data_IF_725204441273
#
_entry.id   IF_725204441273
#
_cell.length_a   1.000
_cell.length_b   1.000
_cell.length_c   1.000
_cell.angle_alpha   90.00
_cell.angle_beta   90.00
_cell.angle_gamma   90.00
#
_symmetry.space_group_name_H-M   'P 1'
#
loop_
_entity.id
_entity.type
_entity.pdbx_description
1 polymer ?
#
# COMPACT_ATOMS: atom_id res chain seq x y z
N UNK A 1 19.04 -17.45 -7.86
CA UNK A 1 19.11 -16.31 -7.55
C UNK A 1 18.51 -15.31 -8.65
N UNK A 2 17.71 -15.02 -9.14
CA UNK A 2 16.88 -13.99 -10.06
C UNK A 2 16.56 -12.58 -9.45
N UNK A 3 16.31 -11.65 -10.31
CA UNK A 3 15.75 -10.52 -10.05
C UNK A 3 14.84 -10.24 -11.12
N UNK A 4 13.55 -9.93 -11.04
CA UNK A 4 12.65 -9.88 -11.74
C UNK A 4 11.80 -8.74 -11.76
N UNK A 5 11.67 -7.86 -12.90
CA UNK A 5 10.81 -6.82 -12.71
C UNK A 5 9.34 -6.85 -13.15
N UNK A 6 8.60 -6.88 -12.46
CA UNK A 6 6.94 -7.01 -12.64
C UNK A 6 6.33 -5.75 -13.99
N UNK A 7 7.14 -5.13 -14.31
CA UNK A 7 6.08 -4.17 -15.04
C UNK A 7 6.42 -4.47 -16.88
N UNK A 8 7.83 -5.31 -17.03
CA UNK A 8 8.56 -5.56 -17.83
C UNK A 8 8.00 -7.50 -17.72
N UNK A 9 8.30 -8.10 -17.17
CA UNK A 9 8.39 -9.62 -16.87
C UNK A 9 7.76 -10.44 -15.63
N UNK A 10 6.08 -10.85 -15.85
CA UNK A 10 5.99 -12.14 -15.33
C UNK A 10 6.95 -13.19 -15.34
N UNK A 11 7.56 -13.66 -14.05
CA UNK A 11 8.14 -14.79 -14.16
C UNK A 11 7.51 -15.61 -13.81
N UNK A 12 7.66 -17.15 -14.26
CA UNK A 12 6.84 -18.28 -14.37
C UNK A 12 7.44 -19.45 -13.27
N UNK A 13 8.52 -19.37 -13.16
CA UNK A 13 9.71 -20.55 -12.61
C UNK A 13 10.12 -19.56 -11.33
N UNK A 14 9.62 -19.60 -10.58
CA UNK A 14 10.05 -18.86 -8.98
C UNK A 14 11.07 -19.96 -8.59
N UNK A 15 11.82 -19.55 -7.50
CA UNK A 15 13.29 -20.30 -6.54
C UNK A 15 13.46 -19.54 -5.73
N UNK A 16 13.96 -19.99 -4.42
CA UNK A 16 14.17 -19.63 -3.55
C UNK A 16 15.53 -18.70 -3.46
N UNK A 17 15.23 -17.59 -2.86
CA UNK A 17 15.76 -16.04 -2.81
C UNK A 17 15.69 -15.33 -4.21
N UNK A 18 14.73 -15.46 -4.80
CA UNK A 18 14.05 -15.15 -5.90
C UNK A 18 13.70 -13.64 -5.78
N UNK A 19 13.98 -12.52 -6.06
CA UNK A 19 13.38 -11.49 -6.02
C UNK A 19 12.83 -10.63 -6.99
N UNK A 20 11.53 -10.44 -6.56
CA UNK A 20 10.07 -9.05 -7.26
C UNK A 20 9.85 -7.85 -7.48
N UNK A 21 10.80 -7.45 -8.34
CA UNK A 21 10.32 -5.92 -8.09
C UNK A 21 9.27 -5.90 -9.05
N UNK A 22 8.43 -4.22 -7.97
CA UNK A 22 7.28 -3.60 -8.49
C UNK A 22 8.04 -2.11 -8.83
N UNK A 23 8.64 -1.42 -9.77
CA UNK A 23 8.17 0.15 -9.16
C UNK A 23 7.20 0.36 -9.68
N UNK A 24 7.46 1.94 -9.93
CA UNK A 24 5.99 2.30 -9.88
C UNK A 24 5.94 2.57 -11.67
N UNK A 25 5.03 2.26 -12.05
CA UNK A 25 4.11 2.31 -14.02
C UNK A 25 3.10 2.86 -14.16
N UNK A 26 2.63 3.33 -13.11
CA UNK A 26 1.13 4.16 -13.04
C UNK A 26 -0.16 3.16 -13.29
N UNK A 27 0.24 2.16 -12.72
CA UNK A 27 -1.14 1.05 -13.29
C UNK A 27 -0.32 -0.54 -12.02
N UNK A 28 -1.69 -0.78 -11.37
CA UNK A 28 -1.45 -2.04 -11.21
C UNK A 28 -0.60 -3.38 -11.85
N UNK A 29 0.05 -4.03 -11.04
CA UNK A 29 0.41 -5.56 -11.25
C UNK A 29 0.17 -6.68 -10.73
N UNK A 30 0.21 -7.72 -11.40
CA UNK A 30 -0.23 -8.77 -10.98
C UNK A 30 0.48 -10.04 -10.90
N UNK A 31 0.63 -10.79 -9.90
CA UNK A 31 1.16 -12.11 -10.45
C UNK A 31 0.92 -13.16 -9.42
N UNK A 32 0.96 -14.55 -10.11
CA UNK A 32 0.39 -15.57 -9.61
C UNK A 32 1.94 -16.57 -8.37
N UNK A 33 1.59 -16.70 -7.62
CA UNK A 33 2.55 -16.94 -6.57
C UNK A 33 2.31 -17.81 -6.25
N UNK A 34 3.47 -19.32 -6.11
CA UNK A 34 3.06 -20.82 -5.55
C UNK A 34 2.96 -20.69 -4.29
N UNK A 35 2.39 -22.24 -3.57
CA UNK A 35 2.61 -21.86 -2.33
C UNK A 35 3.93 -22.10 -1.57
N UNK A 36 4.19 -21.08 -0.40
CA UNK A 36 5.87 -20.53 -0.15
C UNK A 36 5.72 -19.50 0.82
N UNK A 37 6.99 -19.12 1.88
CA UNK A 37 6.62 -18.01 2.12
C UNK A 37 7.55 -17.15 1.68
N UNK A 38 7.22 -15.99 1.68
CA UNK A 38 7.42 -14.87 0.81
C UNK A 38 7.65 -13.66 1.96
N UNK A 39 8.85 -12.80 1.87
CA UNK A 39 8.84 -11.49 1.94
C UNK A 39 8.17 -10.34 1.71
N UNK A 40 7.60 -9.63 1.80
CA UNK A 40 6.84 -8.74 1.34
C UNK A 40 7.40 -6.80 1.48
N UNK A 41 7.61 -5.99 0.96
CA UNK A 41 8.57 -4.77 1.29
C UNK A 41 7.56 -3.56 0.58
N UNK A 42 7.25 -2.82 1.11
CA UNK A 42 6.40 -1.80 0.18
C UNK A 42 6.97 -0.39 0.81
N UNK A 43 7.15 0.54 -0.22
CA UNK A 43 7.85 1.97 0.53
C UNK A 43 6.43 2.76 -0.50
N UNK A 44 5.52 3.41 0.52
CA UNK A 44 5.01 4.86 -0.04
C UNK A 44 5.78 5.93 -0.99
N UNK A 45 4.95 6.58 -1.65
CA UNK A 45 5.31 7.58 -2.66
C UNK A 45 5.53 8.70 -2.07
N UNK A 46 6.25 9.80 -2.68
CA UNK A 46 6.71 11.27 -2.00
C UNK A 46 5.36 12.01 -2.42
N UNK A 47 4.59 13.12 -1.31
CA UNK A 47 3.91 14.29 -1.83
C UNK A 47 4.48 14.74 -2.52
N UNK A 48 3.38 15.80 -3.99
CA UNK A 48 4.03 16.63 -4.04
C UNK A 48 4.79 18.23 -3.71
N UNK A 49 6.03 18.66 -4.34
CA UNK A 49 5.76 19.76 -3.98
C UNK A 49 5.89 20.99 -5.07
N UNK A 50 6.42 22.40 -4.95
CA UNK A 50 6.54 23.69 -5.46
C UNK A 50 7.69 24.12 -6.22
N UNK A 51 8.93 24.11 -4.92
CA UNK A 51 9.88 24.63 -5.57
C UNK A 51 10.87 23.93 -4.93
N UNK A 52 10.98 23.16 -4.17
CA UNK A 52 11.65 22.26 -3.14
C UNK A 52 11.37 20.70 -2.76
N UNK A 53 12.15 19.63 -3.20
CA UNK A 53 11.48 18.20 -3.05
C UNK A 53 11.72 17.75 -1.50
N UNK A 54 12.44 18.82 -0.54
CA UNK A 54 12.06 18.59 0.94
C UNK A 54 10.99 18.90 1.51
N UNK A 55 9.72 19.77 0.51
CA UNK A 55 9.09 20.10 1.03
C UNK A 55 8.00 19.34 0.99
N UNK A 56 7.83 18.10 -0.44
CA UNK A 56 6.97 17.22 -0.48
C UNK A 56 7.50 16.34 1.14
N UNK A 57 5.88 15.47 1.63
CA UNK A 57 5.86 14.52 2.50
C UNK A 57 6.84 13.71 2.37
N UNK A 58 7.64 12.71 2.99
CA UNK A 58 8.10 11.53 2.38
C UNK A 58 7.54 10.64 2.72
N UNK A 59 7.36 9.46 2.18
CA UNK A 59 6.40 8.14 2.14
C UNK A 59 6.97 6.92 3.22
N UNK A 60 5.91 6.33 3.79
CA UNK A 60 6.65 5.31 4.97
C UNK A 60 7.38 4.09 4.37
N UNK A 61 7.41 3.25 5.03
CA UNK A 61 8.13 2.19 4.79
C UNK A 61 7.25 1.03 5.24
N UNK A 62 6.55 0.06 4.67
CA UNK A 62 6.08 -1.68 5.64
C UNK A 62 7.06 -2.91 5.36
N UNK A 63 6.81 -3.35 5.72
CA UNK A 63 7.43 -5.19 5.79
C UNK A 63 6.97 -6.23 6.63
N UNK A 64 6.65 -7.61 5.98
CA UNK A 64 6.11 -8.12 6.44
C UNK A 64 6.65 -9.72 5.72
N UNK A 65 6.22 -10.70 6.93
CA UNK A 65 6.45 -12.35 5.81
C UNK A 65 5.12 -13.07 5.85
N UNK A 66 4.69 -13.41 4.46
CA UNK A 66 3.29 -13.88 4.62
C UNK A 66 3.79 -15.25 3.98
N UNK A 67 2.93 -16.63 4.51
CA UNK A 67 2.81 -17.86 4.41
C UNK A 67 1.25 -18.25 3.16
N UNK A 68 1.77 -18.49 2.16
CA UNK A 68 0.80 -19.02 1.23
C UNK A 68 0.95 -20.51 1.16
N UNK A 69 -0.48 -21.28 1.33
CA UNK A 69 -0.39 -22.68 1.51
C UNK A 69 -0.91 -23.02 -0.10
N UNK A 70 -1.53 -22.23 -0.54
CA UNK A 70 -1.83 -22.51 -1.85
C UNK A 70 -1.55 -21.47 -3.07
N UNK A 71 -1.34 -21.73 -4.72
CA UNK A 71 -1.10 -20.68 -5.15
C UNK A 71 -2.17 -20.10 -5.34
N UNK A 72 -1.76 -18.70 -5.19
CA UNK A 72 -2.29 -17.28 -4.81
C UNK A 72 -2.07 -16.13 -5.80
N UNK A 73 -3.13 -15.71 -6.49
CA UNK A 73 -2.76 -14.42 -7.01
C UNK A 73 -2.55 -12.93 -5.98
N UNK A 74 -2.00 -12.26 -6.19
CA UNK A 74 -1.63 -11.37 -5.59
C UNK A 74 -1.51 -10.27 -6.57
N UNK A 75 -1.58 -9.06 -6.30
CA UNK A 75 -2.16 -7.58 -7.05
C UNK A 75 -1.08 -6.35 -6.01
N UNK A 76 -0.23 -5.97 -6.83
CA UNK A 76 0.73 -5.19 -6.74
C UNK A 76 0.46 -3.67 -6.76
N UNK A 77 0.81 -2.47 -5.89
CA UNK A 77 0.40 -1.16 -6.56
C UNK A 77 1.54 -0.48 -6.09
N UNK A 78 2.54 0.13 -6.52
CA UNK A 78 3.36 0.94 -6.15
C UNK A 78 2.83 2.32 -6.70
N UNK A 79 2.97 3.44 -5.20
CA UNK A 79 2.28 4.31 -5.78
C UNK A 79 3.24 5.27 -6.93
N UNK A 80 2.63 6.51 -7.04
CA UNK A 80 2.92 7.44 -7.80
C UNK A 80 3.37 8.49 -6.51
N UNK A 81 4.57 9.52 -6.90
CA UNK A 81 4.71 10.64 -6.62
C UNK A 81 3.57 11.54 -6.85
N UNK A 82 3.34 12.56 -5.57
CA UNK A 82 2.75 13.90 -6.00
C UNK A 82 3.24 14.68 -7.12
N UNK A 83 2.70 15.13 -8.09
CA UNK A 83 2.60 16.08 -9.23
C UNK A 83 3.17 17.16 -8.78
N UNK A 84 4.57 17.76 -8.73
CA UNK A 84 5.04 18.76 -9.13
C UNK A 84 5.46 19.73 -9.80
N UNK A 85 4.23 19.87 -11.11
CA UNK A 85 4.40 20.99 -12.06
C UNK A 85 3.94 22.65 -10.92
N UNK A 86 4.45 23.54 -11.54
CA UNK A 86 4.21 24.67 -11.17
C UNK A 86 2.77 25.35 -11.55
N UNK A 87 2.32 26.23 -10.68
CA UNK A 87 0.85 26.88 -11.19
C UNK A 87 0.18 26.72 -12.47
N UNK A 88 -1.26 26.01 -12.30
CA UNK A 88 -1.26 26.24 -13.86
C UNK A 88 -3.07 25.90 -13.29
N UNK A 89 -4.62 26.86 -13.33
CA UNK A 89 -5.45 26.85 -13.29
C UNK A 89 -6.33 25.75 -13.45
N UNK A 90 -5.56 24.17 -13.13
CA UNK A 90 -6.52 23.67 -13.43
C UNK A 90 -6.16 22.35 -12.39
N UNK A 91 -7.10 21.36 -11.95
CA UNK A 91 -6.93 20.34 -10.96
C UNK A 91 -5.60 19.50 -11.43
N UNK A 92 -4.56 19.17 -10.31
CA UNK A 92 -3.57 18.33 -10.31
C UNK A 92 -4.23 16.72 -9.63
N UNK A 93 -4.14 15.76 -10.51
CA UNK A 93 -3.96 14.48 -9.77
C UNK A 93 -3.31 14.11 -8.78
N UNK A 94 -3.73 13.56 -7.62
CA UNK A 94 -2.96 13.14 -6.66
C UNK A 94 -1.74 12.02 -7.25
N UNK A 95 -0.95 11.52 -6.69
CA UNK A 95 0.10 10.12 -6.69
C UNK A 95 -1.02 9.04 -6.99
N UNK A 96 -0.95 8.28 -7.98
CA UNK A 96 -1.64 7.02 -8.00
C UNK A 96 -1.41 6.35 -6.93
N UNK A 97 -2.81 5.60 -6.67
CA UNK A 97 -3.56 4.74 -5.72
C UNK A 97 -3.16 5.03 -4.60
N UNK A 98 -4.45 6.33 -4.61
CA UNK A 98 -4.95 7.02 -3.49
C UNK A 98 -4.24 8.59 -2.94
N UNK A 99 -3.29 8.64 -3.43
CA UNK A 99 -2.78 10.62 -3.59
C UNK A 99 -4.19 11.52 -3.98
N UNK A 100 -4.02 12.33 -2.41
CA UNK A 100 -4.97 13.54 -2.51
C UNK A 100 -5.00 14.73 -3.65
N UNK A 101 -6.48 14.88 -4.42
CA UNK A 101 -5.82 16.13 -5.58
C UNK A 101 -5.55 17.69 -4.77
N UNK A 102 -5.43 18.27 -5.81
CA UNK A 102 -5.44 19.77 -5.86
C UNK A 102 -5.42 20.45 -6.71
N UNK A 103 -6.17 21.61 -6.31
CA UNK A 103 -6.16 22.73 -7.29
C UNK A 103 -5.17 23.70 -7.34
N UNK A 104 -4.41 23.82 -8.72
CA UNK A 104 -3.40 24.40 -9.24
C UNK A 104 -2.16 24.16 -8.88
N UNK A 105 -1.82 23.20 -7.95
CA UNK A 105 -0.12 22.59 -7.14
C UNK A 105 -0.32 21.18 -6.95
N UNK A 106 0.52 21.00 -6.15
CA UNK A 106 0.86 19.63 -5.99
C UNK A 106 0.02 18.70 -5.38
N UNK A 107 -0.21 17.65 -5.76
CA UNK A 107 -0.88 16.30 -4.98
C UNK A 107 -0.37 15.65 -4.17
N UNK A 108 -0.99 15.12 -3.29
CA UNK A 108 -0.18 14.12 -2.09
C UNK A 108 0.15 12.94 -2.64
N UNK A 109 1.16 12.35 -2.59
CA UNK A 109 1.72 10.88 -2.93
C UNK A 109 1.30 9.79 -2.85
N UNK A 110 0.78 8.98 -3.61
CA UNK A 110 0.00 7.64 -3.02
C UNK A 110 0.65 6.65 -2.26
N UNK A 111 -0.17 5.59 -1.80
CA UNK A 111 0.13 4.71 -1.01
C UNK A 111 1.08 3.65 -1.62
N UNK A 112 1.71 2.57 -1.51
CA UNK A 112 2.30 1.45 -2.30
C UNK A 112 1.20 0.06 -0.88
N UNK A 113 0.70 -0.89 -2.20
CA UNK A 113 0.11 -1.81 -1.33
C UNK A 113 0.38 -3.08 -1.94
N UNK A 114 0.29 -4.35 -1.39
CA UNK A 114 -0.16 -5.57 -1.72
C UNK A 114 -1.62 -6.12 -1.22
N UNK A 115 -2.31 -7.44 -2.28
CA UNK A 115 -3.70 -7.40 -2.10
C UNK A 115 -3.60 -8.73 -2.69
N UNK A 116 -4.04 -9.47 -1.60
CA UNK A 116 -4.55 -11.08 -1.73
C UNK A 116 -5.59 -11.73 -2.24
N UNK A 117 -5.37 -12.62 -3.45
CA UNK A 117 -6.77 -13.26 -3.80
C UNK A 117 -7.52 -12.32 -4.65
N UNK A 118 -7.68 -11.17 -4.20
CA UNK A 118 -8.75 -10.06 -5.29
C UNK A 118 -8.46 -8.68 -5.58
N UNK A 119 -8.48 -8.22 -6.01
CA UNK A 119 -7.92 -6.88 -6.31
C UNK A 119 -9.28 -5.58 -6.06
N UNK A 120 -9.06 -5.67 -4.78
CA UNK A 120 -9.60 -4.57 -3.69
C UNK A 120 -9.28 -3.95 -2.59
N UNK A 121 -9.77 -2.96 -2.18
CA UNK A 121 -9.07 -2.31 -0.89
C UNK A 121 -9.12 -3.42 0.22
N UNK A 122 -10.46 -4.01 0.26
CA UNK A 122 -10.42 -4.80 1.08
C UNK A 122 -9.98 -6.13 1.48
N UNK A 123 -9.01 -6.24 0.58
CA UNK A 123 -7.86 -7.34 0.37
C UNK A 123 -6.51 -7.06 0.58
N UNK A 124 -6.02 -6.33 1.11
CA UNK A 124 -4.59 -5.07 1.37
C UNK A 124 -4.79 -6.24 2.66
N UNK A 125 -3.01 -6.63 2.42
CA UNK A 125 -2.03 -7.15 3.32
C UNK A 125 -1.22 -6.43 4.41
N UNK A 126 -0.64 -5.63 3.53
CA UNK A 126 0.14 -4.46 3.71
C UNK A 126 0.25 -3.25 3.10
N UNK A 127 0.88 -2.14 3.54
CA UNK A 127 0.36 -0.92 3.19
C UNK A 127 1.35 0.22 3.39
N UNK A 128 2.25 1.07 3.07
CA UNK A 128 3.02 2.09 3.13
C UNK A 128 2.74 3.33 2.43
N UNK A 129 1.98 4.26 3.61
CA UNK A 129 1.05 4.99 3.20
C UNK A 129 2.17 6.47 2.51
N UNK A 130 1.43 7.19 1.21
CA UNK A 130 2.43 8.37 0.56
C UNK A 130 2.32 9.48 1.71
N UNK A 131 3.56 10.55 1.36
CA UNK A 131 3.57 11.88 2.13
C UNK A 131 2.11 12.90 0.95
N UNK A 132 1.76 13.91 2.09
CA UNK A 132 0.93 15.06 1.85
C UNK A 132 2.05 15.78 1.03
N UNK A 133 1.35 16.41 -0.13
CA UNK A 133 2.23 17.50 -0.66
C UNK A 133 2.17 18.83 0.78
N UNK A 134 2.93 19.77 -0.39
CA UNK A 134 3.23 21.04 0.84
C UNK A 134 2.19 21.98 0.30
N UNK A 135 2.19 23.06 1.07
CA UNK A 135 1.20 23.83 0.85
C UNK A 135 1.73 25.09 0.20
N UNK A 136 1.08 26.18 -0.39
CA UNK A 136 2.07 27.95 -0.56
C UNK A 136 2.86 28.16 0.18
N UNK A 137 3.74 28.73 -0.39
CA UNK A 137 4.93 29.68 0.50
C UNK A 137 5.87 28.69 1.37
N UNK A 138 6.48 27.27 1.09
CA UNK A 138 6.88 26.67 1.79
C UNK A 138 6.99 25.46 2.92
N UNK A 139 5.30 25.24 3.23
CA UNK A 139 4.59 24.72 3.81
C UNK A 139 4.83 23.40 4.08
N UNK A 140 5.54 22.87 4.57
CA UNK A 140 6.21 21.18 4.40
C UNK A 140 4.35 20.67 4.77
N UNK A 141 4.54 19.26 3.45
CA UNK A 141 3.78 17.99 3.67
C UNK A 141 4.42 17.05 4.58
N UNK A 142 3.22 16.60 5.16
CA UNK A 142 3.21 15.05 6.15
C UNK A 142 3.67 14.15 5.59
N UNK A 143 4.91 13.57 6.52
CA UNK A 143 5.08 12.03 6.47
C UNK A 143 3.86 11.11 6.37
N UNK A 144 4.22 10.06 5.50
CA UNK A 144 3.27 8.96 5.16
C UNK A 144 3.62 7.69 5.85
N UNK A 145 3.30 6.74 6.26
CA UNK A 145 3.43 5.60 6.67
C UNK A 145 3.19 5.59 8.19
N UNK A 146 3.89 4.35 9.23
CA UNK A 146 3.84 4.28 10.25
C UNK A 146 2.31 3.80 10.72
N UNK A 147 1.49 3.57 11.78
CA UNK A 147 0.71 3.45 12.69
C UNK A 147 -0.14 4.66 12.47
N UNK A 148 0.73 6.28 12.16
CA UNK A 148 -0.15 7.20 12.19
C UNK A 148 0.73 8.05 10.95
N UNK A 149 0.27 8.82 9.90
CA UNK A 149 0.32 9.93 9.28
C UNK A 149 1.33 11.05 10.05
N UNK A 150 2.18 12.05 9.55
CA UNK A 150 2.25 12.96 10.12
C UNK A 150 0.84 14.17 9.85
N UNK A 151 0.59 14.95 11.22
CA UNK A 151 -0.36 15.60 10.82
C UNK A 151 0.50 17.13 11.21
N UNK A 152 0.04 18.38 9.85
CA UNK A 152 0.66 19.67 10.43
C UNK A 152 -0.11 20.36 11.63
N UNK A 153 0.78 20.94 13.01
CA UNK A 153 0.62 21.23 13.90
C UNK A 153 0.63 22.69 14.33
N UNK A 154 0.14 23.38 13.60
CA UNK A 154 0.26 24.97 13.54
C UNK A 154 -1.34 25.86 13.84
N UNK A 155 -1.01 26.87 14.94
CA UNK A 155 -2.04 27.16 15.66
C UNK A 155 -3.63 27.86 15.29
N UNK A 156 -3.59 28.16 14.05
CA UNK A 156 -4.96 28.56 13.33
C UNK A 156 -5.56 27.76 12.11
N UNK A 157 -6.34 27.80 11.28
CA UNK A 157 -7.01 27.06 10.40
C UNK A 157 -6.94 25.61 10.54
N UNK A 158 -7.76 25.18 8.97
CA UNK A 158 -7.70 23.86 9.08
C UNK A 158 -6.32 23.19 8.52
N UNK A 159 -6.22 21.91 9.20
CA UNK A 159 -4.86 20.59 9.72
C UNK A 159 -5.18 19.95 7.98
N UNK A 160 -3.70 19.67 7.69
CA UNK A 160 -3.84 18.56 7.32
C UNK A 160 -3.71 17.50 8.40
N UNK A 161 -4.45 15.98 8.18
CA UNK A 161 -4.40 15.44 9.89
C UNK A 161 -4.16 14.49 8.98
N UNK A 162 -2.97 13.54 9.67
CA UNK A 162 -2.40 12.54 9.21
C UNK A 162 -3.30 11.13 9.78
N UNK A 163 -3.36 10.12 8.31
CA UNK A 163 -4.24 8.81 8.27
C UNK A 163 -3.74 8.06 9.78
N UNK A 164 -4.49 6.81 10.49
CA UNK A 164 -4.38 6.22 11.46
C UNK A 164 -4.81 4.67 11.02
N UNK A 165 -4.73 4.31 11.92
CA UNK A 165 -5.00 2.84 12.14
C UNK A 165 -6.93 2.79 11.53
N UNK A 166 -7.68 3.60 12.07
CA UNK A 166 -9.31 3.59 11.81
C UNK A 166 -9.73 4.88 11.21
N UNK A 167 -8.94 6.00 10.52
CA UNK A 167 -9.63 6.94 10.49
C UNK A 167 -8.47 7.84 10.24
N UNK A 168 -8.41 9.16 10.81
CA UNK A 168 -7.34 10.33 10.70
C UNK A 168 -7.54 11.22 11.68
N UNK A 169 -6.65 11.52 11.97
CA UNK A 169 -6.20 12.51 13.56
C UNK A 169 -7.18 13.22 13.65
N UNK A 170 -7.91 13.91 12.72
CA UNK A 170 -9.32 15.21 12.74
C UNK A 170 -10.38 14.51 13.28
N UNK A 171 -10.55 13.46 13.77
CA UNK A 171 -11.88 12.75 13.96
C UNK A 171 -12.89 12.60 12.34
N UNK A 172 -14.06 11.78 12.76
CA UNK A 172 -15.44 11.17 11.94
C UNK A 172 -15.58 12.38 10.84
N UNK A 173 -15.71 13.36 11.22
CA UNK A 173 -15.60 15.03 10.48
C UNK A 173 -15.08 15.00 9.29
N UNK A 174 -14.16 14.39 9.21
CA UNK A 174 -12.64 14.38 8.18
C UNK A 174 -12.88 13.25 7.24
N UNK A 175 -13.70 12.72 7.41
CA UNK A 175 -13.72 10.76 6.66
C UNK A 175 -14.93 10.88 5.80
N UNK A 176 -14.89 10.73 4.41
CA UNK A 176 -15.69 10.56 3.67
C UNK A 176 -15.53 8.85 2.86
N UNK A 177 -16.50 8.42 2.08
CA UNK A 177 -16.98 7.27 1.57
C UNK A 177 -16.04 7.38 0.21
N UNK A 178 -15.90 8.76 -0.32
CA UNK A 178 -15.61 8.96 -1.84
C UNK A 178 -14.37 9.77 -1.73
N UNK A 179 -13.75 9.42 -2.69
CA UNK A 179 -12.35 10.11 -2.83
C UNK A 179 -13.27 11.88 -3.98
N UNK A 180 -12.95 12.64 -3.43
CA UNK A 180 -13.12 13.99 -3.92
C UNK A 180 -12.60 14.62 -5.39
N UNK A 181 -13.21 14.67 -6.49
CA UNK A 181 -12.30 14.27 -7.95
C UNK A 181 -12.52 16.22 -8.42
N UNK A 182 -13.27 16.31 -8.21
CA UNK A 182 -13.90 17.94 -8.80
C UNK A 182 -13.34 18.88 -7.87
N UNK A 183 -12.65 20.13 -8.46
CA UNK A 183 -11.74 21.30 -7.56
C UNK A 183 -12.21 21.46 -6.41
N UNK A 184 -11.75 21.85 -5.05
CA UNK A 184 -12.01 22.07 -3.93
C UNK A 184 -12.22 23.65 -3.43
N UNK A 185 -13.51 24.09 -2.88
CA UNK A 185 -13.58 25.19 -2.45
C UNK A 185 -13.67 25.28 -1.23
N UNK A 186 -14.24 24.48 -0.52
CA UNK A 186 -14.73 23.95 0.85
C UNK A 186 -13.95 22.92 1.85
N UNK A 187 -13.93 23.40 3.14
CA UNK A 187 -13.26 22.25 3.79
C UNK A 187 -13.61 21.10 3.82
N UNK A 188 -15.10 20.26 3.31
CA UNK A 188 -15.48 19.13 3.30
C UNK A 188 -14.75 18.83 2.24
N UNK A 189 -14.01 19.33 0.82
CA UNK A 189 -12.93 18.68 -0.03
C UNK A 189 -11.78 18.24 0.65
N UNK A 190 -11.72 18.79 1.94
CA UNK A 190 -10.14 18.32 2.33
C UNK A 190 -10.43 16.74 3.23
N UNK A 191 -11.46 15.98 3.04
CA UNK A 191 -12.25 15.02 3.91
C UNK A 191 -11.04 13.65 2.99
N UNK A 192 -10.10 13.10 4.03
CA UNK A 192 -9.79 11.41 3.19
C UNK A 192 -10.58 10.55 3.95
N UNK A 193 -10.53 9.43 3.38
CA UNK A 193 -10.80 7.99 3.27
C UNK A 193 -9.80 6.75 3.43
N UNK A 194 -10.62 5.74 3.24
CA UNK A 194 -9.76 4.30 3.45
C UNK A 194 -9.13 3.59 1.92
N UNK A 195 -8.01 4.43 1.84
CA UNK A 195 -7.60 3.85 0.55
C UNK A 195 -6.86 5.53 0.07
N UNK A 196 -7.59 6.84 1.07
CA UNK A 196 -6.92 8.00 -0.30
C UNK A 196 -7.38 8.96 0.54
N UNK A 197 -6.15 9.95 0.31
CA UNK A 197 -6.26 11.67 0.59
C UNK A 197 -7.38 12.42 0.25
N UNK A 198 -7.07 13.44 1.19
CA UNK A 198 -8.35 14.32 1.10
C UNK A 198 -7.32 15.52 -0.30
N UNK A 199 -8.88 16.09 -0.66
CA UNK A 199 -8.24 17.23 -1.72
C UNK A 199 -7.40 18.49 -0.73
N UNK A 200 -6.30 19.02 -1.34
CA UNK A 200 -5.54 20.81 -0.86
C UNK A 200 -6.70 21.48 -1.63
N UNK A 201 -7.26 22.20 -1.12
CA UNK A 201 -8.29 23.61 -1.14
C UNK A 201 -7.51 24.39 -1.24
N UNK A 202 -7.92 25.65 -2.59
CA UNK A 202 -8.18 26.67 -2.48
C UNK A 202 -9.17 27.82 -2.16
N UNK A 203 -8.76 28.46 -1.68
CA UNK A 203 -9.43 30.38 -1.58
C UNK A 203 -8.85 31.30 -2.29
N UNK A 204 -9.21 32.75 -1.86
CA UNK A 204 -8.66 33.51 -2.30
C UNK A 204 -7.41 34.36 -1.45
N UNK A 205 -7.31 33.53 -0.45
CA UNK A 205 -6.43 33.71 1.01
C UNK A 205 -5.27 32.87 0.93
N UNK A 206 -5.27 31.59 -0.05
CA UNK A 206 -4.17 30.73 -0.48
C UNK A 206 -4.60 29.39 -0.77
N UNK A 207 -3.25 28.33 -0.40
CA UNK A 207 -3.20 26.82 -1.63
C UNK A 207 -3.52 25.92 0.25
N UNK A 208 -4.17 25.36 0.66
CA UNK A 208 -3.97 24.31 1.46
C UNK A 208 -3.29 22.93 0.90
N UNK A 209 -2.48 22.04 1.26
CA UNK A 209 -1.52 21.10 0.47
C UNK A 209 -2.15 19.59 0.73
N UNK A 210 -2.43 19.04 -0.30
CA UNK A 210 -3.12 17.73 -0.30
C UNK A 210 -2.67 16.56 0.47
N UNK A 211 -3.49 15.60 1.07
CA UNK A 211 -3.13 14.84 1.50
C UNK A 211 -2.39 13.45 0.87
N UNK A 212 -1.92 12.76 1.68
CA UNK A 212 -1.15 11.74 1.38
C UNK A 212 -2.39 10.11 1.14
N UNK A 213 -1.96 9.28 0.04
CA UNK A 213 -2.81 7.86 -0.05
C UNK A 213 -2.33 7.13 1.34
N UNK A 214 -3.36 6.41 1.84
CA UNK A 214 -2.89 5.26 2.76
C UNK A 214 -3.31 3.80 3.18
N UNK A 215 -3.75 3.39 4.54
CA UNK A 215 -4.27 2.37 4.76
C UNK A 215 -6.05 3.39 5.16
N UNK A 216 -5.94 4.36 5.73
CA UNK A 216 -6.45 5.83 5.79
C UNK A 216 -5.54 6.63 5.36
N UNK A 217 -5.74 7.68 4.30
CA UNK A 217 -5.03 8.77 3.60
C UNK A 217 -5.14 9.96 4.85
N UNK A 218 -4.13 10.54 4.80
CA UNK A 218 -4.39 12.08 5.26
C UNK A 218 -5.03 13.24 4.83
N UNK A 219 -5.98 13.74 5.38
CA UNK A 219 -6.78 15.33 5.14
C UNK A 219 -5.99 16.45 4.01
N UNK A 220 -6.47 16.79 3.44
CA UNK A 220 -6.00 17.82 2.94
C UNK A 220 -5.74 19.23 3.76
N UNK A 221 -5.44 19.94 3.77
CA UNK A 221 -5.74 21.82 4.55
C UNK A 221 -6.15 22.32 3.44
N UNK A 222 -7.23 23.42 4.19
CA UNK A 222 -7.87 24.55 3.98
C UNK A 222 -7.18 25.63 4.25
N UNK A 223 -6.80 26.87 3.83
CA UNK A 223 -5.94 27.87 3.71
C UNK A 223 -7.25 28.56 4.80
N UNK A 224 -6.93 29.63 6.01
CA UNK A 224 -7.38 30.29 6.81
C UNK A 224 -7.96 31.47 5.97
N UNK A 225 -8.47 32.55 6.43
CA UNK A 225 -8.98 34.07 6.50
C UNK A 225 -7.77 35.16 6.44
N UNK A 226 -6.69 34.86 6.91
CA UNK A 226 -5.43 35.86 7.35
C UNK A 226 -4.87 35.60 5.78
N UNK A 227 -4.47 34.62 5.66
CA UNK A 227 -3.47 34.42 4.11
C UNK A 227 -2.31 34.00 4.36
N UNK A 228 -1.74 33.89 5.51
CA UNK A 228 -0.48 33.51 5.81
C UNK A 228 -0.29 31.73 6.38
N UNK A 229 -1.29 31.19 6.55
CA UNK A 229 -1.71 29.81 7.16
C UNK A 229 -1.73 28.78 5.35
N UNK A 230 -0.87 28.93 4.39
CA UNK A 230 -0.76 28.06 3.77
C UNK A 230 -0.11 26.37 4.36
N UNK A 231 -0.56 25.85 4.09
CA UNK A 231 -0.61 24.46 5.17
C UNK A 231 -0.15 23.41 3.99
N UNK A 232 0.83 22.30 4.11
CA UNK A 232 0.67 20.86 4.04
C UNK A 232 -0.42 19.99 4.36
N UNK A 233 -0.46 19.25 3.48
CA UNK A 233 -1.55 17.92 3.63
C UNK A 233 -0.66 17.08 4.57
N UNK A 234 -1.61 16.69 5.20
CA UNK A 234 -1.78 14.96 6.46
C UNK A 234 -0.55 14.06 5.40
N UNK A 235 -0.15 13.19 5.87
CA UNK A 235 0.28 12.21 5.15
C UNK A 235 -0.68 10.61 5.39
N UNK A 236 -1.07 9.91 4.58
CA UNK A 236 -1.61 8.98 4.96
C UNK A 236 -0.70 7.56 5.59
N UNK A 237 -1.89 6.85 6.82
CA UNK A 237 -1.00 5.93 7.42
C UNK A 237 -0.81 4.51 7.00
N UNK A 238 0.43 3.53 7.10
CA UNK A 238 0.73 2.37 6.82
C UNK A 238 -0.32 1.77 7.65
N UNK A 239 0.01 0.10 7.20
CA UNK A 239 -0.80 -1.05 7.54
C UNK A 239 -0.14 -2.16 7.81
N UNK A 240 -0.18 -3.25 7.95
CA UNK A 240 0.42 -4.76 8.44
C UNK A 240 -1.21 -5.22 8.57
N UNK A 241 -1.29 -6.70 8.20
CA UNK A 241 -2.82 -7.37 8.57
C UNK A 241 -2.11 -8.59 9.76
N UNK A 242 -2.03 -8.69 10.96
CA UNK A 242 -1.47 -9.16 11.93
C UNK A 242 -2.68 -9.79 12.70
N UNK A 243 -2.39 -10.70 13.58
CA UNK A 243 -3.45 -10.96 14.09
C UNK A 243 -3.94 -9.99 15.45
N UNK A 244 -3.43 -9.21 15.62
CA UNK A 244 -2.92 -7.88 16.30
C UNK A 244 -4.21 -6.64 15.88
N UNK A 245 -3.96 -6.87 14.66
CA UNK A 245 -4.60 -5.31 13.78
C UNK A 245 -5.58 -5.89 12.94
N UNK A 246 -6.13 -7.42 12.37
CA UNK A 246 -7.08 -7.43 11.82
C UNK A 246 -8.35 -6.48 12.42
N UNK A 247 -8.73 -6.88 13.54
CA UNK A 247 -9.74 -5.86 14.07
C UNK A 247 -9.87 -4.66 13.63
N UNK A 248 -8.49 -3.70 12.75
CA UNK A 248 -8.94 -2.77 12.55
C UNK A 248 -9.24 -2.10 10.73
N UNK A 249 -9.46 -3.32 10.36
CA UNK A 249 -10.06 -3.65 9.28
C UNK A 249 -11.12 -3.24 9.58
N UNK A 250 -12.21 -2.31 8.33
CA UNK A 250 -13.18 -1.69 8.50
C UNK A 250 -14.36 -2.81 7.48
N UNK A 251 -15.24 -2.85 8.05
CA UNK A 251 -16.64 -3.72 7.52
C UNK A 251 -16.41 -4.25 5.88
N UNK A 252 -16.55 -5.58 5.53
CA UNK A 252 -16.05 -6.37 4.72
C UNK A 252 -14.76 -6.77 4.03
N UNK A 253 -13.74 -6.99 5.22
CA UNK A 253 -12.40 -7.71 4.74
C UNK A 253 -13.06 -8.95 4.13
N UNK A 254 -11.73 -9.30 2.91
CA UNK A 254 -11.75 -10.00 2.22
C UNK A 254 -10.61 -11.36 2.60
N UNK A 255 -10.57 -10.68 3.67
CA UNK A 255 -8.74 -11.75 4.31
C UNK A 255 -9.18 -12.52 5.61
N UNK A 256 -8.61 -13.79 5.70
CA UNK A 256 -8.40 -14.76 6.89
C UNK A 256 -7.35 -14.57 7.92
N UNK A 257 -7.50 -15.30 8.60
CA UNK A 257 -6.25 -15.45 9.67
C UNK A 257 -5.47 -16.26 8.91
N UNK A 258 -5.17 -17.21 7.75
CA UNK A 258 -4.11 -17.51 7.12
C UNK A 258 -3.20 -16.55 6.64
N UNK A 259 -3.80 -15.27 6.30
CA UNK A 259 -3.07 -14.10 5.98
C UNK A 259 -2.50 -13.38 6.94
N UNK A 260 -2.06 -13.57 7.99
CA UNK A 260 -1.85 -13.04 8.62
C UNK A 260 -0.33 -13.44 7.99
N UNK A 261 0.37 -11.59 8.40
CA UNK A 261 1.79 -11.31 8.74
C UNK A 261 2.81 -11.54 9.72
N UNK A 262 3.81 -12.32 9.43
CA UNK A 262 4.46 -12.34 10.50
C UNK A 262 5.91 -11.36 10.62
N UNK A 263 6.47 -11.50 11.51
CA UNK A 263 7.94 -10.51 11.42
C UNK A 263 7.49 -8.79 10.51
N UNK A 264 6.68 -8.82 10.91
CA UNK A 264 6.02 -7.56 10.32
C UNK A 264 6.19 -6.38 11.47
N UNK A 265 6.36 -5.36 10.28
CA UNK A 265 5.85 -3.87 10.83
C UNK A 265 6.29 -2.78 9.60
N UNK A 266 5.44 -1.43 10.33
CA UNK A 266 5.34 -0.39 9.71
C UNK A 266 6.50 0.94 10.25
N UNK A 267 6.57 1.66 9.25
CA UNK A 267 7.80 2.68 9.69
C UNK A 267 7.28 3.71 9.25
N UNK A 268 6.94 5.27 9.44
CA UNK A 268 6.69 6.48 9.25
C UNK A 268 7.73 7.37 8.05
N UNK A 269 7.08 7.93 7.52
CA UNK A 269 8.62 8.71 6.32
C UNK A 269 9.60 9.63 7.33
N UNK A 270 9.31 10.01 8.61
CA UNK A 270 10.37 11.06 9.17
C UNK A 270 11.29 9.83 10.06
N UNK A 271 10.97 8.59 10.17
CA UNK A 271 12.29 7.64 11.03
C UNK A 271 13.17 6.97 9.57
N UNK A 272 14.11 6.38 9.80
CA UNK A 272 15.11 5.93 9.19
C UNK A 272 14.62 4.27 9.38
N UNK A 273 14.86 3.47 7.73
CA UNK A 273 14.62 2.35 7.63
C UNK A 273 15.20 1.87 6.09
N UNK A 274 14.98 0.30 5.69
CA UNK A 274 15.95 0.00 4.62
C UNK A 274 15.65 0.32 3.27
N UNK A 275 16.29 1.11 2.41
CA UNK A 275 15.73 2.03 1.45
C UNK A 275 15.81 0.82 0.03
N UNK A 276 15.36 1.21 -1.01
CA UNK A 276 15.04 -0.06 -2.19
C UNK A 276 16.55 -0.72 -2.56
N UNK A 277 17.45 0.62 -2.46
CA UNK A 277 18.91 -0.16 -2.75
C UNK A 277 19.74 -1.01 -1.25
N UNK A 278 18.94 -1.03 -0.61
CA UNK A 278 19.29 -2.03 0.99
C UNK A 278 19.82 -1.29 2.08
N UNK A 279 20.55 0.22 1.36
CA UNK A 279 21.03 1.18 2.36
C UNK A 279 19.29 1.64 3.05
N UNK A 280 20.15 2.31 4.26
CA UNK A 280 19.47 3.39 5.09
C UNK A 280 18.80 4.49 4.77
N UNK A 281 17.44 4.80 4.30
CA UNK A 281 17.07 5.93 4.25
C UNK A 281 16.20 6.20 4.96
N UNK A 282 15.73 8.08 5.14
CA UNK A 282 15.02 8.69 6.22
C UNK A 282 13.60 9.00 5.15
N UNK A 283 12.88 8.34 5.34
CA UNK A 283 11.36 8.75 4.54
C UNK A 283 11.73 8.30 2.82
N UNK A 284 11.18 8.08 2.08
CA UNK A 284 11.12 7.51 0.92
C UNK A 284 10.97 8.55 0.12
N UNK A 285 11.43 8.93 -0.85
CA UNK A 285 11.34 9.93 -1.78
C UNK A 285 11.09 9.23 -3.23
N UNK A 286 9.82 10.53 -3.98
CA UNK A 286 9.99 10.11 -4.84
C UNK A 286 8.50 8.92 -5.57
N UNK A 287 8.91 8.48 -6.35
CA UNK A 287 7.86 7.30 -6.72
C UNK A 287 7.75 6.29 -5.68
N UNK A 288 6.59 5.52 -5.20
CA UNK A 288 6.53 4.20 -4.37
C UNK A 288 6.84 3.19 -5.04
N UNK A 289 7.44 1.94 -4.65
CA UNK A 289 7.63 0.80 -4.62
C UNK A 289 7.66 -0.43 -4.24
N UNK A 290 7.27 -1.38 -4.39
CA UNK A 290 7.06 -3.04 -3.75
C UNK A 290 8.13 -4.19 -4.50
N UNK A 291 8.49 -4.79 -3.38
CA UNK A 291 9.27 -5.87 -3.77
C UNK A 291 8.86 -7.35 -2.75
N UNK A 292 8.74 -8.38 -3.70
CA UNK A 292 8.31 -9.87 -3.11
C UNK A 292 9.72 -10.81 -3.58
N UNK A 293 9.78 -10.89 -2.02
CA UNK A 293 11.94 -11.71 -2.12
C UNK A 293 10.50 -13.32 -1.68
N UNK A 294 11.36 -14.26 -2.51
CA UNK A 294 10.75 -15.93 -2.35
C UNK A 294 11.44 -16.35 -1.34
N UNK A 295 11.01 -16.85 0.07
CA UNK A 295 11.88 -17.44 1.19
C UNK A 295 11.87 -18.88 0.95
N UNK A 296 10.59 -18.99 0.42
CA UNK A 296 10.38 -20.69 1.12
C UNK A 296 9.43 -20.98 -0.37
N UNK A 297 9.62 -22.41 -0.83
CA UNK A 297 8.23 -22.51 -1.91
C UNK A 297 8.35 -24.04 -1.24
N UNK A 298 6.87 -24.20 -1.16
CA UNK A 298 6.52 -25.88 -0.48
C UNK A 298 6.26 -26.47 -2.01
N UNK A 299 6.75 -27.96 -1.86
CA UNK A 299 6.57 -28.54 -3.18
C UNK A 299 5.43 -29.17 -2.96
N UNK A 300 4.40 -28.12 -4.22
CA UNK A 300 2.74 -28.51 -4.47
C UNK A 300 3.14 -29.87 -5.09
N UNK A 301 2.11 -30.86 -4.10
CA UNK A 301 1.85 -32.01 -4.65
C UNK A 301 1.17 -31.42 -6.26
N UNK A 302 1.99 -32.37 -7.19
CA UNK A 302 1.31 -32.37 -8.50
C UNK A 302 0.85 -33.21 -8.75
N UNK A 303 -1.10 -33.65 -8.43
CA UNK A 303 -1.54 -34.82 -8.47
C UNK A 303 -2.16 -34.73 -10.07
N UNK A 304 -1.73 -35.44 -10.94
CA UNK A 304 -2.66 -35.36 -12.32
C UNK A 304 -3.88 -36.29 -12.53
N UNK A 305 -5.01 -35.65 -12.68
CA UNK A 305 -5.95 -36.70 -12.74
C UNK A 305 -6.63 -37.25 -13.98
N UNK A 306 -6.70 -38.05 -14.26
CA UNK A 306 -7.41 -38.01 -15.99
C UNK A 306 -8.83 -37.94 -16.52
N UNK A 307 -9.06 -37.00 -16.50
CA UNK A 307 -10.76 -36.92 -16.90
C UNK A 307 -11.03 -36.85 -18.70
N UNK A 308 -12.10 -37.91 -19.02
CA UNK A 308 -12.52 -38.24 -20.52
C UNK A 308 -10.79 -38.24 -21.39
N UNK A 309 -9.81 -39.00 -20.86
CA UNK A 309 -8.64 -39.37 -21.45
C UNK A 309 -7.55 -37.90 -21.67
N UNK A 310 -8.24 -37.24 -20.82
CA UNK A 310 -6.93 -35.93 -20.83
C UNK A 310 -6.59 -35.45 -19.46
N UNK A 311 -5.31 -35.79 -18.81
CA UNK A 311 -4.81 -35.38 -18.03
C UNK A 311 -4.61 -34.17 -18.11
N UNK A 312 -4.95 -33.53 -16.32
CA UNK A 312 -5.22 -32.47 -15.83
C UNK A 312 -4.81 -32.22 -14.54
N UNK A 313 -4.01 -31.02 -14.24
CA UNK A 313 -3.40 -30.66 -12.68
C UNK A 313 -4.33 -30.60 -12.08
N UNK A 314 -4.36 -31.44 -10.43
CA UNK A 314 -5.61 -31.30 -9.55
C UNK A 314 -5.03 -29.77 -8.70
N UNK A 315 -5.93 -28.98 -8.39
CA UNK A 315 -5.57 -27.68 -7.74
C UNK A 315 -5.28 -28.39 -5.62
N UNK A 316 -6.27 -29.54 -5.58
CA UNK A 316 -5.91 -29.93 -4.45
C UNK A 316 -6.89 -31.34 -4.32
N UNK A 317 -6.70 -31.79 -3.61
CA UNK A 317 -6.66 -33.29 -2.69
C UNK A 317 -7.55 -33.61 -1.96
N UNK A 318 -8.62 -34.28 -1.34
CA UNK A 318 -9.41 -34.48 -0.32
C UNK A 318 -9.27 -35.97 -0.02
N UNK A 319 -9.30 -36.21 1.02
CA UNK A 319 -9.25 -37.67 1.85
C UNK A 319 -10.52 -37.62 2.55
N UNK A 320 -11.49 -38.82 2.77
CA UNK A 320 -12.87 -38.78 3.91
C UNK A 320 -12.49 -39.22 5.01
N UNK A 321 -12.19 -38.92 5.97
CA UNK A 321 -11.86 -39.64 7.16
C UNK A 321 -13.22 -39.54 7.81
N UNK A 322 -13.92 -40.35 8.64
CA UNK A 322 -14.44 -40.78 9.21
C UNK A 322 -16.02 -39.90 8.83
N UNK A 323 -16.48 -39.66 7.76
CA UNK A 323 -17.76 -38.76 7.09
C UNK A 323 -17.42 -37.57 6.90
N UNK A 324 -15.64 -37.06 7.03
CA UNK A 324 -15.43 -35.61 6.76
C UNK A 324 -13.86 -35.72 5.99
N UNK A 325 -14.44 -34.53 4.78
CA UNK A 325 -13.42 -34.28 3.82
C UNK A 325 -12.64 -33.70 4.64
N UNK A 326 -11.16 -34.09 4.27
CA UNK A 326 -10.12 -33.38 4.65
C UNK A 326 -8.66 -33.50 3.48
N UNK A 327 -8.30 -32.02 3.29
CA UNK A 327 -7.40 -31.55 2.35
C UNK A 327 -5.92 -32.61 2.54
N UNK A 328 -5.66 -32.68 1.26
CA UNK A 328 -4.25 -34.15 1.28
C UNK A 328 -3.15 -33.05 1.92
N UNK A 329 -2.82 -32.74 2.46
CA UNK A 329 -1.12 -32.01 2.86
C UNK A 329 0.14 -32.28 2.07
N UNK A 330 0.12 -34.04 1.95
CA UNK A 330 1.15 -34.35 1.23
C UNK A 330 0.86 -36.03 1.06
N UNK A 331 1.68 -36.46 0.08
CA UNK A 331 1.62 -37.82 -0.50
C UNK A 331 3.16 -38.84 0.12
N UNK A 332 3.15 -39.74 0.87
CA UNK A 332 3.93 -40.74 0.62
C UNK A 332 4.36 -41.84 0.06
N UNK A 333 5.31 -41.97 -0.12
CA UNK A 333 5.43 -43.51 -1.02
C UNK A 333 6.24 -44.17 -0.03
N UNK A 334 5.79 -45.55 0.14
CA UNK A 334 7.15 -46.19 0.99
C UNK A 334 7.88 -47.17 -0.26
N UNK A 335 8.81 -46.31 -0.05
CA UNK A 335 10.28 -47.29 -0.90
C UNK A 335 11.61 -47.69 -0.55
N UNK A 336 11.38 -49.52 -0.61
CA UNK A 336 12.02 -50.01 0.57
C UNK A 336 12.45 -50.14 1.98
N UNK A 337 11.14 -49.83 2.39
CA UNK A 337 10.91 -49.64 3.99
C UNK A 337 11.12 -48.39 4.66
N UNK A 338 10.91 -47.27 3.87
CA UNK A 338 11.47 -46.04 4.27
C UNK A 338 10.45 -45.48 2.84
N UNK A 339 9.23 -44.43 4.10
CA UNK A 339 8.42 -43.15 3.69
C UNK A 339 9.47 -42.35 3.20
N UNK A 340 9.05 -41.56 1.86
CA UNK A 340 9.18 -40.50 1.25
C UNK A 340 8.53 -39.94 0.32
N UNK A 341 8.45 -38.76 0.78
CA UNK A 341 7.60 -37.29 0.40
C UNK A 341 7.78 -37.53 -1.34
N UNK A 342 6.50 -37.77 -2.01
CA UNK A 342 5.89 -38.05 -3.43
C UNK A 342 5.79 -36.41 -4.34
N UNK A 343 7.16 -35.68 -4.59
CA UNK A 343 7.34 -34.74 -4.99
C UNK A 343 7.14 -34.35 -6.77
#
# INVERSE_FOLDING_TARGET
MATYDLTSTTPSNLVVNDIINCPYSGAMKSIVLPSGRYKLEVWGAQGGYRSNSTYGGKGGYSIGTITLNKKTTVYVYAGGAGNTAPGSATIKVGGFNGGGYRYSYNGGGGASDIRIGQDSLYARVIVAGGGGSDGATNKQGMYGGGTSGGSSTQNYGSYGYGGTQTGNNGGSSYITTAQPTTGGTSSSDCYSGFGFGGMGVYSSNGYGGAGGGGWYGGTGSYPDSSGDDDRGGGGGSGYIYTSSTASNYPSGCLLNSEYYLTDAATYAGNTSFVGISGSSETGHAGNGYCRITVLELYTSFAMNVNIGGTWKEADSAFVNIGGTWKEVEGIWTNIGGSWKESG
#
